data_IF_313641118648
#
_entry.id   IF_313641118648
#
_cell.length_a   1.000
_cell.length_b   1.000
_cell.length_c   1.000
_cell.angle_alpha   90.00
_cell.angle_beta   90.00
_cell.angle_gamma   90.00
#
_symmetry.space_group_name_H-M   'P 1'
#
loop_
_entity.id
_entity.type
_entity.pdbx_description
1 polymer ?
#
# COMPACT_ATOMS: atom_id res chain seq x y z
N UNK A 1 -27.42 -44.70 25.33
CA UNK A 1 -27.59 -43.62 24.90
C UNK A 1 -25.67 -43.32 24.44
N UNK A 2 -25.29 -43.00 23.78
CA UNK A 2 -23.79 -42.96 23.45
C UNK A 2 -23.47 -41.80 24.24
N UNK A 3 -22.65 -41.37 25.15
CA UNK A 3 -22.32 -40.36 25.56
C UNK A 3 -21.77 -39.31 24.93
N UNK A 4 -21.75 -37.80 24.62
CA UNK A 4 -21.05 -36.99 23.48
C UNK A 4 -20.06 -36.60 24.85
N UNK A 5 -18.71 -36.67 24.00
CA UNK A 5 -17.16 -36.10 24.60
C UNK A 5 -17.22 -35.08 24.11
N UNK A 6 -17.59 -33.68 24.91
CA UNK A 6 -17.09 -32.72 24.40
C UNK A 6 -15.85 -32.38 24.91
N UNK A 7 -14.41 -31.96 24.13
CA UNK A 7 -13.13 -32.05 24.33
C UNK A 7 -13.04 -30.22 23.67
N UNK A 8 -12.35 -29.55 24.34
CA UNK A 8 -12.31 -27.73 24.17
C UNK A 8 -10.78 -28.43 23.52
N UNK A 9 -10.92 -27.26 22.91
CA UNK A 9 -9.40 -27.26 21.99
C UNK A 9 -8.93 -25.81 22.19
N UNK A 10 -7.74 -25.50 22.56
CA UNK A 10 -6.92 -24.28 22.57
C UNK A 10 -6.14 -23.89 21.37
N UNK A 11 -6.89 -23.05 20.76
CA UNK A 11 -6.28 -22.40 19.27
C UNK A 11 -5.47 -21.82 19.65
N UNK A 12 -4.62 -21.00 20.57
CA UNK A 12 -3.73 -20.28 20.95
C UNK A 12 -2.67 -20.45 19.47
N UNK A 13 -2.76 -19.32 18.61
CA UNK A 13 -1.39 -19.54 17.77
C UNK A 13 -0.45 -19.39 18.15
N UNK A 14 0.78 -20.39 17.46
CA UNK A 14 1.94 -20.04 17.64
C UNK A 14 2.38 -18.70 17.19
N UNK A 15 3.02 -17.94 17.34
CA UNK A 15 3.48 -16.79 17.39
C UNK A 15 4.50 -16.93 15.85
N UNK A 16 5.20 -17.72 16.02
CA UNK A 16 6.49 -17.53 15.11
C UNK A 16 5.83 -18.25 13.59
N UNK A 17 5.18 -19.25 13.79
CA UNK A 17 4.22 -20.14 12.71
C UNK A 17 3.35 -19.12 12.15
N UNK A 18 2.69 -18.65 12.85
CA UNK A 18 1.61 -17.30 12.39
C UNK A 18 2.90 -16.67 11.78
N UNK A 19 3.80 -15.87 12.30
CA UNK A 19 3.82 -14.80 11.43
C UNK A 19 4.79 -15.42 10.07
N UNK A 20 5.14 -16.23 9.73
CA UNK A 20 5.74 -16.69 8.95
C UNK A 20 4.47 -17.61 7.83
N UNK A 21 3.49 -18.08 8.35
CA UNK A 21 2.41 -18.01 7.32
C UNK A 21 1.57 -16.91 7.01
N UNK A 22 1.90 -15.51 7.14
CA UNK A 22 0.97 -14.46 6.83
C UNK A 22 2.11 -13.78 5.79
N UNK A 23 3.33 -14.58 6.06
CA UNK A 23 4.42 -13.31 5.15
C UNK A 23 4.16 -13.66 3.85
N UNK A 24 3.47 -14.27 3.11
CA UNK A 24 3.35 -14.60 1.46
C UNK A 24 2.12 -14.04 0.76
N UNK A 25 1.34 -13.26 1.81
CA UNK A 25 -0.08 -12.65 0.82
C UNK A 25 0.47 -11.29 0.52
N UNK A 26 1.54 -10.90 -0.05
CA UNK A 26 2.27 -9.42 -0.86
C UNK A 26 2.24 -9.99 -2.22
N UNK A 27 1.99 -9.88 -3.10
CA UNK A 27 2.72 -10.29 -4.85
C UNK A 27 3.84 -9.81 -4.58
N UNK A 28 4.69 -8.91 -4.10
CA UNK A 28 5.76 -8.00 -4.67
C UNK A 28 6.70 -7.02 -3.04
N UNK A 29 7.52 -6.89 -2.95
CA UNK A 29 7.61 -5.72 -2.23
C UNK A 29 7.19 -4.59 -2.28
N UNK A 30 7.05 -3.94 -3.54
CA UNK A 30 6.49 -2.83 -3.52
C UNK A 30 4.97 -2.27 -2.84
N UNK A 31 4.40 -3.78 -3.07
CA UNK A 31 2.87 -3.71 -1.65
C UNK A 31 3.47 -4.12 -0.51
N UNK A 32 3.87 -4.77 -0.34
CA UNK A 32 4.55 -4.80 0.94
C UNK A 32 4.68 -3.47 1.81
N UNK A 33 6.01 -2.34 0.88
CA UNK A 33 6.42 -1.15 1.52
C UNK A 33 4.64 -0.05 1.55
N UNK A 34 3.99 -0.41 0.64
CA UNK A 34 3.12 0.69 0.51
C UNK A 34 1.71 0.43 1.68
N UNK A 35 2.07 -0.35 2.13
CA UNK A 35 1.28 -1.56 3.52
C UNK A 35 1.64 -0.22 4.73
N UNK A 36 2.90 -0.25 4.88
CA UNK A 36 3.90 0.45 5.77
C UNK A 36 3.27 1.76 5.76
N UNK A 37 2.88 2.58 4.44
CA UNK A 37 2.69 3.85 3.98
C UNK A 37 1.61 4.44 4.43
N UNK A 38 0.42 3.28 4.11
CA UNK A 38 -1.07 3.42 4.20
C UNK A 38 -1.31 3.88 5.87
N UNK A 39 -0.42 3.45 6.52
CA UNK A 39 -0.57 3.87 8.56
C UNK A 39 -0.68 5.12 8.56
N UNK A 40 0.37 5.65 8.24
CA UNK A 40 1.05 7.03 8.27
C UNK A 40 -0.06 7.81 7.17
N UNK A 41 -0.73 7.42 6.40
CA UNK A 41 -1.45 8.29 5.40
C UNK A 41 -2.77 8.29 6.10
N UNK A 42 -3.49 7.25 6.69
CA UNK A 42 -4.75 6.78 7.33
C UNK A 42 -4.64 7.98 8.26
N UNK A 43 -3.35 8.20 9.52
CA UNK A 43 -3.49 8.87 10.64
C UNK A 43 -3.46 10.19 9.98
N UNK A 44 -2.24 10.33 9.27
CA UNK A 44 -2.47 12.23 8.70
C UNK A 44 -4.08 12.73 8.36
N UNK A 45 -4.86 12.02 7.67
CA UNK A 45 -6.61 12.45 7.41
C UNK A 45 -7.02 12.41 8.36
N UNK A 46 -6.86 11.11 9.40
CA UNK A 46 -7.62 11.50 10.30
C UNK A 46 -7.76 12.23 11.84
N UNK A 47 -6.42 12.89 11.79
CA UNK A 47 -5.78 14.03 12.01
C UNK A 47 -5.57 15.61 11.15
N UNK A 48 -5.70 15.33 10.24
CA UNK A 48 -5.67 16.86 8.81
C UNK A 48 -4.54 17.15 9.46
N UNK A 49 -3.48 16.31 9.10
CA UNK A 49 -2.25 16.51 9.52
C UNK A 49 -1.55 16.85 8.37
N UNK A 50 -0.72 17.55 7.47
CA UNK A 50 -0.04 17.55 6.09
C UNK A 50 1.73 17.06 6.60
N UNK A 51 1.37 15.73 6.28
CA UNK A 51 2.49 14.81 6.93
C UNK A 51 3.38 14.71 6.09
N UNK A 52 4.64 14.08 6.58
CA UNK A 52 5.94 13.32 5.96
C UNK A 52 5.93 11.97 6.23
N UNK A 53 6.14 10.97 5.47
CA UNK A 53 6.91 9.66 5.26
C UNK A 53 7.96 9.99 4.68
N UNK A 54 8.96 9.17 5.35
CA UNK A 54 10.19 8.83 4.85
C UNK A 54 10.75 7.61 5.26
N UNK A 55 11.37 6.84 4.09
CA UNK A 55 11.45 6.01 3.62
C UNK A 55 13.34 5.54 2.90
N UNK A 56 14.18 5.14 3.92
CA UNK A 56 15.25 4.82 3.80
C UNK A 56 15.52 3.08 3.39
N UNK A 57 16.24 2.65 2.24
CA UNK A 57 16.43 1.42 2.16
C UNK A 57 18.49 1.59 2.11
N UNK A 58 18.99 0.53 2.67
CA UNK A 58 20.25 0.19 2.44
C UNK A 58 20.77 -1.31 2.47
N UNK A 59 21.65 -1.30 1.76
CA UNK A 59 21.90 -2.13 1.17
C UNK A 59 23.18 -3.08 1.60
N UNK A 60 22.58 -4.20 2.27
CA UNK A 60 24.30 -5.02 3.12
C UNK A 60 24.57 -6.18 2.51
N UNK A 61 24.30 -6.29 0.87
CA UNK A 61 24.73 -7.35 0.03
C UNK A 61 23.80 -8.32 0.12
N UNK A 62 22.65 -9.53 1.60
CA UNK A 62 22.64 -10.70 1.62
C UNK A 62 21.19 -9.96 1.63
N UNK A 63 20.90 -8.91 2.16
CA UNK A 63 19.32 -8.19 2.58
C UNK A 63 19.75 -6.68 2.56
N UNK A 64 18.59 -6.04 2.79
CA UNK A 64 18.26 -4.97 2.75
C UNK A 64 17.63 -4.13 3.54
N UNK A 65 18.10 -3.65 4.53
CA UNK A 65 17.72 -3.08 5.81
C UNK A 65 16.81 -1.67 5.15
N UNK A 66 15.66 -1.71 6.16
CA UNK A 66 14.16 -1.08 5.73
C UNK A 66 13.88 -0.42 6.41
N UNK A 67 13.45 0.65 6.72
CA UNK A 67 13.10 2.01 7.44
C UNK A 67 12.29 2.81 6.79
N UNK A 68 10.97 3.19 7.31
CA UNK A 68 9.74 4.11 7.35
C UNK A 68 9.64 4.68 8.06
N UNK A 69 9.71 5.87 8.60
CA UNK A 69 9.28 6.76 9.56
C UNK A 69 8.50 7.87 8.95
N UNK A 70 7.31 8.10 9.90
CA UNK A 70 6.68 9.43 10.02
C UNK A 70 6.46 10.60 10.63
N UNK A 71 5.95 11.57 10.82
CA UNK A 71 5.71 12.76 11.81
C UNK A 71 4.05 12.84 12.05
N UNK A 72 3.26 11.55 12.09
CA UNK A 72 2.19 11.43 12.37
C UNK A 72 1.99 11.75 14.07
N UNK A 73 1.08 11.39 14.55
CA UNK A 73 0.12 11.77 15.79
C UNK A 73 1.18 10.01 16.65
N UNK A 74 2.13 9.42 16.09
CA UNK A 74 2.32 7.82 16.55
C UNK A 74 1.14 7.26 17.27
N UNK A 75 1.54 5.79 17.76
CA UNK A 75 0.44 4.98 17.64
C UNK A 75 -0.25 4.89 19.70
N UNK A 76 -1.00 5.68 19.81
CA UNK A 76 -1.72 5.20 21.19
C UNK A 76 -1.65 3.78 21.64
N UNK A 77 -2.19 2.97 20.41
CA UNK A 77 -2.45 1.65 21.57
C UNK A 77 -1.35 0.76 20.52
N UNK A 78 -0.15 0.34 21.28
CA UNK A 78 0.70 -0.57 20.58
C UNK A 78 -0.17 -2.08 20.82
N UNK A 79 -0.72 -2.51 21.93
CA UNK A 79 -1.06 -3.91 21.74
C UNK A 79 -1.65 -3.97 20.45
N UNK A 80 -3.35 -2.94 19.78
CA UNK A 80 -4.07 -2.90 19.11
C UNK A 80 -3.60 -2.93 17.93
N UNK A 81 -2.03 -2.31 17.68
CA UNK A 81 -1.78 -2.16 16.53
C UNK A 81 -0.52 -3.52 16.20
N UNK A 82 -0.50 -4.06 17.14
CA UNK A 82 -0.18 -5.82 16.71
C UNK A 82 -0.73 -6.78 17.33
N UNK A 83 -1.91 -6.16 17.80
CA UNK A 83 -2.62 -7.68 18.37
C UNK A 83 -3.41 -8.07 16.48
N UNK A 84 -3.52 -9.18 16.29
CA UNK A 84 -3.79 -9.71 14.86
C UNK A 84 -5.58 -9.59 15.07
N UNK A 85 -6.05 -8.96 14.02
CA UNK A 85 -7.28 -8.33 13.57
C UNK A 85 -8.01 -7.43 14.44
N UNK A 86 -6.96 -6.24 15.18
CA UNK A 86 -7.14 -5.26 16.20
C UNK A 86 -7.19 -4.25 15.48
N UNK A 87 -7.98 -3.21 15.32
CA UNK A 87 -8.27 -2.69 14.84
C UNK A 87 -7.26 -1.18 15.38
N UNK A 88 -6.12 -0.45 15.33
CA UNK A 88 -5.63 0.48 16.04
C UNK A 88 -6.10 1.97 16.10
N UNK A 89 -7.01 2.15 14.95
CA UNK A 89 -8.00 3.75 14.63
C UNK A 89 -9.33 3.38 14.41
N UNK A 90 -10.04 3.85 14.90
CA UNK A 90 -11.26 3.67 14.24
C UNK A 90 -11.02 4.14 12.83
N UNK A 91 -11.79 3.57 11.96
CA UNK A 91 -12.35 4.26 10.38
C UNK A 91 -11.63 4.95 9.95
N UNK A 92 -10.67 4.19 9.38
CA UNK A 92 -9.99 4.36 7.86
C UNK A 92 -10.58 3.79 7.04
N UNK A 93 -10.59 4.39 6.25
CA UNK A 93 -10.97 3.51 4.67
C UNK A 93 -9.55 2.95 3.67
N UNK A 94 -8.46 3.19 4.79
CA UNK A 94 -7.36 2.30 4.27
C UNK A 94 -6.71 1.49 5.10
N UNK A 95 -7.56 1.41 5.88
CA UNK A 95 -6.73 -0.28 7.14
C UNK A 95 -7.98 -0.90 7.34
N UNK A 96 -9.08 -1.33 6.23
CA UNK A 96 -9.83 -2.29 6.22
C UNK A 96 -9.78 -3.22 7.75
N UNK A 97 -8.99 -3.87 7.77
CA UNK A 97 -8.62 -5.18 8.23
C UNK A 97 -8.33 -5.60 9.20
N UNK A 98 -7.24 -4.41 9.80
CA UNK A 98 -6.18 -4.08 11.06
C UNK A 98 -5.20 -5.37 11.13
N UNK A 99 -4.75 -5.96 9.58
CA UNK A 99 -4.00 -6.65 9.48
C UNK A 99 -2.51 -6.27 8.85
N UNK A 100 -2.39 -5.27 8.22
CA UNK A 100 -1.85 -4.76 7.24
C UNK A 100 -0.21 -4.44 8.06
N UNK A 101 -0.37 -3.87 8.99
CA UNK A 101 0.96 -3.51 9.51
C UNK A 101 1.87 -4.88 10.08
N UNK A 102 1.02 -5.73 10.36
CA UNK A 102 1.65 -7.44 10.82
C UNK A 102 2.17 -7.82 9.36
N UNK A 103 1.22 -8.35 8.64
CA UNK A 103 1.31 -8.80 7.21
C UNK A 103 3.02 -8.06 6.61
N UNK A 104 2.66 -6.94 6.65
CA UNK A 104 3.75 -6.02 6.08
C UNK A 104 5.28 -5.99 6.79
N UNK A 105 5.28 -6.10 8.18
CA UNK A 105 6.46 -6.88 8.98
C UNK A 105 6.54 -8.13 8.41
N UNK A 106 6.05 -9.57 8.63
CA UNK A 106 6.23 -10.49 8.34
C UNK A 106 6.37 -10.92 7.01
N UNK A 107 5.98 -9.90 5.87
CA UNK A 107 6.51 -9.85 4.48
C UNK A 107 7.88 -9.02 3.89
N UNK A 108 8.65 -8.52 4.68
CA UNK A 108 9.70 -7.84 4.62
C UNK A 108 10.60 -8.41 5.13
N UNK A 109 10.12 -9.22 6.28
CA UNK A 109 11.49 -9.99 7.22
C UNK A 109 10.95 -11.90 6.32
N UNK A 110 10.32 -12.07 5.08
CA UNK A 110 10.37 -12.96 4.60
C UNK A 110 9.91 -14.20 5.69
N UNK A 111 8.99 -13.63 6.47
CA UNK A 111 8.56 -14.94 7.55
C UNK A 111 9.61 -15.03 8.70
N UNK A 112 10.44 -14.80 8.74
CA UNK A 112 11.45 -14.44 9.47
C UNK A 112 10.78 -13.89 11.25
N UNK A 113 10.63 -14.19 12.55
CA UNK A 113 9.79 -13.63 13.42
C UNK A 113 11.10 -12.22 13.83
N UNK A 114 12.24 -12.15 13.31
CA UNK A 114 13.48 -11.25 14.05
C UNK A 114 13.68 -10.12 13.35
N UNK A 115 14.53 -9.40 13.71
CA UNK A 115 15.33 -8.48 12.40
C UNK A 115 13.65 -7.36 12.56
N UNK A 116 12.90 -6.69 13.34
CA UNK A 116 11.89 -5.91 12.93
C UNK A 116 11.72 -4.90 14.18
N UNK A 117 11.75 -4.05 14.10
CA UNK A 117 11.26 -3.45 15.23
C UNK A 117 9.96 -1.69 14.98
N UNK A 118 9.19 -1.63 15.94
CA UNK A 118 8.41 0.04 15.81
C UNK A 118 9.03 0.50 16.82
N UNK A 119 9.35 2.16 16.77
CA UNK A 119 9.37 3.12 17.50
C UNK A 119 8.04 4.07 17.29
N UNK A 120 7.68 4.47 18.78
CA UNK A 120 6.36 5.59 18.35
C UNK A 120 6.43 6.54 19.64
N UNK A 121 6.31 7.38 19.01
CA UNK A 121 5.83 8.53 20.23
C UNK A 121 4.68 9.57 19.74
N UNK A 122 3.98 9.35 21.05
CA UNK A 122 2.53 10.45 20.99
C UNK A 122 2.94 11.66 21.77
N UNK A 123 2.02 12.02 21.23
CA UNK A 123 1.99 13.79 22.25
C UNK A 123 1.99 13.36 24.00
N UNK A 124 1.64 12.44 24.57
CA UNK A 124 2.21 11.76 26.19
C UNK A 124 3.00 11.61 26.17
N UNK A 125 3.75 11.03 25.12
CA UNK A 125 5.36 10.29 25.69
C UNK A 125 6.33 11.87 24.84
N UNK A 126 6.05 12.69 24.22
CA UNK A 126 6.53 13.83 24.23
C UNK A 126 6.61 14.36 25.62
N UNK A 127 5.69 14.64 26.63
CA UNK A 127 5.47 15.14 27.51
C UNK A 127 6.17 14.46 28.82
N UNK A 128 6.29 13.33 28.75
CA UNK A 128 7.24 13.08 29.51
C UNK A 128 8.51 12.56 29.00
N UNK A 129 9.22 12.74 27.98
CA UNK A 129 10.32 12.67 27.48
C UNK A 129 10.63 10.80 27.28
N UNK A 130 10.04 10.24 26.66
CA UNK A 130 9.60 8.88 26.32
C UNK A 130 9.07 8.58 25.22
N UNK A 131 9.75 7.54 25.15
CA UNK A 131 8.89 6.62 23.22
C UNK A 131 8.70 5.09 23.50
N UNK A 132 7.85 4.77 23.27
CA UNK A 132 7.65 3.35 23.09
C UNK A 132 8.20 2.60 22.41
N UNK A 133 8.92 1.55 22.40
CA UNK A 133 9.34 0.26 21.18
C UNK A 133 8.86 -1.17 21.57
N UNK A 134 8.62 -2.15 20.67
CA UNK A 134 7.77 -3.08 20.48
C UNK A 134 9.26 -3.42 18.98
N UNK A 135 9.67 -4.98 19.61
CA UNK A 135 10.73 -5.36 18.66
C UNK A 135 10.75 -6.88 18.74
N UNK A 136 10.95 -7.89 17.21
CA UNK A 136 11.14 -8.81 17.55
C UNK A 136 12.20 -10.11 18.75
N UNK A 137 11.88 -11.61 18.21
CA UNK A 137 10.60 -12.41 17.81
C UNK A 137 9.17 -11.77 18.07
N UNK A 138 8.44 -12.33 17.47
CA UNK A 138 7.13 -12.12 17.06
C UNK A 138 6.76 -13.08 18.24
N UNK A 139 5.56 -12.60 19.24
CA UNK A 139 5.48 -13.62 19.68
C UNK A 139 3.73 -13.32 20.19
N UNK A 140 3.16 -14.05 20.83
CA UNK A 140 1.78 -13.93 21.55
C UNK A 140 2.01 -13.11 23.20
N UNK A 141 2.90 -13.17 23.49
CA UNK A 141 2.90 -12.21 24.69
C UNK A 141 4.49 -11.29 24.18
N UNK A 142 4.11 -10.09 23.72
CA UNK A 142 5.45 -9.25 23.12
C UNK A 142 5.63 -7.76 24.56
N UNK A 143 6.63 -7.94 24.90
CA UNK A 143 6.94 -6.06 25.70
C UNK A 143 6.60 -5.21 24.81
N UNK A 144 6.37 -3.93 25.39
CA UNK A 144 6.50 -2.91 24.90
C UNK A 144 7.09 -2.13 25.68
N UNK A 145 8.45 -1.70 25.44
CA UNK A 145 9.15 -1.39 26.30
C UNK A 145 8.92 0.49 26.18
N UNK A 146 9.13 0.97 27.27
CA UNK A 146 8.56 2.62 27.60
C UNK A 146 10.26 3.07 27.87
N UNK A 147 10.75 3.48 27.03
CA UNK A 147 12.27 4.08 26.96
C UNK A 147 12.86 5.81 27.05
N UNK A 148 13.03 6.02 28.01
CA UNK A 148 13.81 7.95 28.02
C UNK A 148 13.69 7.83 27.01
N UNK A 149 13.91 9.03 26.46
CA UNK A 149 14.74 9.85 25.72
C UNK A 149 13.30 10.20 24.29
N UNK A 150 13.58 10.14 23.12
CA UNK A 150 13.24 10.68 21.34
C UNK A 150 13.37 9.09 20.21
N UNK A 151 14.42 8.60 20.89
CA UNK A 151 14.42 7.78 20.35
C UNK A 151 15.13 7.85 18.63
N UNK A 152 14.44 7.27 17.53
CA UNK A 152 14.51 7.79 16.46
C UNK A 152 13.56 8.25 15.81
N UNK A 153 12.81 8.74 16.63
CA UNK A 153 11.10 9.86 16.36
C UNK A 153 11.77 11.29 16.13
N UNK A 154 12.87 11.50 16.68
CA UNK A 154 13.53 12.82 16.40
C UNK A 154 12.59 14.77 17.18
N UNK A 155 12.70 14.17 18.00
CA UNK A 155 11.83 15.52 18.47
C UNK A 155 10.35 15.75 18.87
N UNK A 156 9.94 15.05 18.04
CA UNK A 156 8.62 15.20 17.93
C UNK A 156 7.36 13.81 18.32
N UNK A 157 6.06 13.69 17.73
CA UNK A 157 5.06 12.82 17.52
C UNK A 157 5.58 11.86 16.18
N UNK A 158 5.48 10.88 15.87
CA UNK A 158 5.26 9.52 14.99
C UNK A 158 5.78 8.61 15.17
N UNK A 159 5.95 7.91 14.42
CA UNK A 159 6.46 6.64 14.17
C UNK A 159 7.41 6.02 13.24
N UNK A 160 8.38 4.95 13.88
CA UNK A 160 9.60 4.29 12.80
C UNK A 160 9.23 2.85 12.90
N UNK A 161 9.01 2.28 11.63
CA UNK A 161 9.59 0.96 11.43
C UNK A 161 10.41 0.52 10.57
N UNK A 162 11.10 -0.45 11.39
CA UNK A 162 12.52 -1.32 10.57
C UNK A 162 12.26 -2.38 10.35
N UNK A 163 12.46 -3.32 9.10
CA UNK A 163 12.61 -4.49 9.31
C UNK A 163 13.79 -4.47 8.53
N UNK A 164 14.49 -6.43 8.02
CA UNK A 164 15.07 -6.87 7.47
C UNK A 164 14.68 -7.76 6.17
N UNK A 165 14.51 -6.64 5.05
CA UNK A 165 14.41 -7.61 3.86
C UNK A 165 15.69 -8.45 3.18
N UNK A 166 15.41 -9.95 3.13
CA UNK A 166 16.31 -10.61 2.52
C UNK A 166 16.61 -10.37 1.20
N UNK A 167 17.49 -10.43 -0.06
CA UNK A 167 17.81 -9.82 -1.05
C UNK A 167 16.64 -10.71 -2.21
N UNK A 168 16.42 -11.91 -1.94
CA UNK A 168 15.63 -12.19 -2.89
C UNK A 168 13.89 -12.21 -2.54
N UNK A 169 13.30 -11.05 -1.77
CA UNK A 169 12.67 -11.10 -1.33
C UNK A 169 12.37 -9.47 -1.65
N UNK A 170 12.88 -8.55 -1.80
CA UNK A 170 13.75 -7.25 -2.59
C UNK A 170 13.29 -7.23 -3.58
N UNK A 171 13.80 -8.62 -4.17
CA UNK A 171 13.98 -8.55 -5.88
C UNK A 171 12.50 -8.98 -6.46
N UNK A 172 11.65 -9.33 -5.73
CA UNK A 172 10.47 -9.65 -6.71
C UNK A 172 9.76 -8.53 -6.81
N UNK A 173 9.95 -7.29 -6.69
CA UNK A 173 9.48 -5.83 -7.49
C UNK A 173 10.18 -6.05 -9.16
N UNK A 174 10.64 -7.00 -9.22
CA UNK A 174 11.40 -7.40 -10.82
C UNK A 174 10.39 -7.36 -12.34
N UNK A 175 10.22 -6.32 -12.76
CA UNK A 175 9.21 -6.49 -14.04
C UNK A 175 9.36 -7.40 -14.84
N UNK A 176 8.50 -8.46 -14.94
CA UNK A 176 8.32 -9.51 -15.64
C UNK A 176 8.94 -10.14 -16.95
N UNK A 177 9.34 -8.35 -17.83
CA UNK A 177 10.28 -8.80 -19.19
C UNK A 177 11.40 -9.02 -19.19
N UNK A 178 12.06 -8.43 -17.61
CA UNK A 178 13.46 -8.75 -17.01
C UNK A 178 14.11 -10.00 -16.72
N UNK A 179 14.93 -10.43 -18.26
CA UNK A 179 15.51 -11.79 -17.76
C UNK A 179 16.72 -12.04 -16.88
N UNK A 180 17.32 -10.39 -16.75
CA UNK A 180 18.66 -10.13 -15.84
C UNK A 180 18.10 -9.94 -14.23
N UNK A 181 18.82 -10.22 -13.23
CA UNK A 181 18.33 -9.64 -12.06
C UNK A 181 18.36 -7.91 -11.88
N UNK A 182 17.95 -7.32 -11.45
CA UNK A 182 18.30 -5.73 -11.96
C UNK A 182 19.54 -5.32 -10.24
N UNK A 183 19.92 -4.67 -10.83
CA UNK A 183 20.68 -3.46 -9.49
C UNK A 183 19.96 -3.07 -8.64
N UNK A 184 20.52 -2.54 -7.52
CA UNK A 184 20.07 -1.62 -6.27
C UNK A 184 19.48 -0.67 -6.80
N UNK A 185 20.52 -0.25 -7.72
CA UNK A 185 19.74 1.64 -7.92
C UNK A 185 18.55 1.36 -8.78
N UNK A 186 18.37 0.28 -9.91
CA UNK A 186 17.39 -0.40 -10.47
C UNK A 186 15.92 -0.70 -9.60
N UNK A 187 16.11 -1.07 -8.71
CA UNK A 187 15.34 -1.41 -7.65
C UNK A 187 14.56 -0.47 -7.19
N UNK A 188 15.87 0.68 -6.82
CA UNK A 188 15.16 1.91 -6.00
C UNK A 188 14.50 2.81 -6.70
N UNK A 189 14.88 2.83 -8.44
CA UNK A 189 13.63 3.32 -9.32
C UNK A 189 12.96 3.11 -9.70
N UNK A 190 12.26 1.46 -9.34
CA UNK A 190 11.33 0.81 -9.96
C UNK A 190 10.34 0.91 -8.71
N UNK A 191 10.83 1.19 -7.49
CA UNK A 191 9.86 1.54 -5.76
C UNK A 191 9.57 2.94 -6.00
N UNK A 192 10.55 3.56 -6.41
CA UNK A 192 10.00 5.55 -6.54
C UNK A 192 9.08 5.07 -7.99
N UNK A 193 8.74 4.33 -8.63
CA UNK A 193 7.59 4.92 -9.83
C UNK A 193 6.75 4.32 -9.54
N UNK A 194 6.62 3.03 -8.46
CA UNK A 194 5.24 2.18 -8.12
C UNK A 194 4.65 3.63 -6.73
N UNK A 195 5.85 3.77 -6.08
CA UNK A 195 5.12 5.25 -5.04
C UNK A 195 4.16 6.12 -5.52
N UNK A 196 4.71 6.39 -6.88
CA UNK A 196 4.44 8.06 -7.95
C UNK A 196 3.13 7.41 -8.38
N UNK A 197 3.07 6.51 -8.78
CA UNK A 197 1.61 5.83 -9.13
C UNK A 197 0.56 5.23 -7.95
N UNK A 198 0.59 4.53 -7.30
CA UNK A 198 -0.25 4.06 -5.85
C UNK A 198 -0.22 5.34 -5.21
N UNK A 199 0.37 6.47 -5.20
CA UNK A 199 -0.28 7.50 -4.41
C UNK A 199 -0.26 8.75 -5.20
N UNK A 200 -0.30 8.63 -6.55
CA UNK A 200 -0.18 9.83 -7.36
C UNK A 200 -1.38 10.92 -7.29
N UNK A 201 -2.50 10.60 -6.87
CA UNK A 201 -4.25 11.75 -6.73
C UNK A 201 -2.98 12.47 -5.17
N UNK A 202 -2.87 11.65 -4.22
CA UNK A 202 -2.68 12.54 -2.84
C UNK A 202 -1.17 13.15 -3.02
N UNK A 203 -0.33 13.03 -3.89
CA UNK A 203 0.71 13.60 -3.92
C UNK A 203 0.64 14.94 -5.02
N UNK A 204 -0.40 14.31 -5.98
CA UNK A 204 -0.70 15.77 -7.20
C UNK A 204 -1.71 16.60 -5.50
N UNK A 205 -2.05 16.27 -5.04
CA UNK A 205 -3.20 17.40 -4.72
C UNK A 205 -2.10 17.50 -2.79
N UNK A 206 -1.15 17.15 -2.69
CA UNK A 206 0.03 18.04 -1.72
C UNK A 206 -0.57 17.04 -0.36
N UNK A 207 -1.13 16.67 -0.56
CA UNK A 207 -1.92 15.67 1.22
C UNK A 207 -0.80 15.36 1.85
N UNK A 208 0.61 15.06 1.33
CA UNK A 208 1.57 14.72 1.93
C UNK A 208 2.68 14.89 1.35
N UNK A 209 3.51 14.47 1.84
CA UNK A 209 5.75 14.13 1.28
C UNK A 209 5.62 12.82 1.34
N UNK A 210 6.44 12.26 0.46
CA UNK A 210 7.36 10.79 0.86
C UNK A 210 8.93 11.32 0.17
N UNK A 211 9.91 11.30 1.30
CA UNK A 211 10.89 11.35 0.56
C UNK A 211 11.38 9.92 1.09
N UNK A 212 12.52 9.23 -0.37
CA UNK A 212 12.84 7.73 -0.41
C UNK A 212 14.54 8.17 -1.00
N UNK A 213 15.34 7.65 0.10
CA UNK A 213 16.53 7.41 -0.09
C UNK A 213 17.23 5.68 -0.32
N UNK A 214 17.72 5.73 -0.71
CA UNK A 214 18.88 4.51 -1.18
C UNK A 214 20.29 4.61 -1.06
N UNK A 215 20.54 3.63 -0.36
CA UNK A 215 21.79 3.80 0.21
C UNK A 215 22.59 2.29 -0.64
N UNK A 216 23.37 2.56 -1.42
CA UNK A 216 23.82 1.33 -1.87
C UNK A 216 25.33 0.59 -0.74
N UNK A 217 25.87 -0.72 -1.20
CA UNK A 217 26.65 -1.45 -0.39
C UNK A 217 28.17 -0.59 -0.07
N UNK A 218 28.12 0.26 -1.00
CA UNK A 218 29.33 1.17 -1.32
C UNK A 218 29.31 2.23 -0.08
N UNK A 219 28.16 3.03 0.52
CA UNK A 219 27.91 4.01 1.42
C UNK A 219 27.32 5.02 0.30
N UNK A 220 27.07 5.00 -1.04
CA UNK A 220 26.64 6.22 -2.25
C UNK A 220 24.99 6.29 -1.89
N UNK A 221 24.57 7.59 -1.83
CA UNK A 221 23.25 7.32 -1.58
C UNK A 221 22.86 8.56 -2.85
N UNK A 222 21.61 7.90 -3.24
CA UNK A 222 20.42 8.41 -4.11
C UNK A 222 19.31 9.01 -3.09
N UNK A 223 18.66 9.90 -2.94
CA UNK A 223 17.66 10.32 -2.20
C UNK A 223 17.19 11.60 -2.18
N UNK A 224 15.83 11.77 -1.56
CA UNK A 224 14.83 13.00 -1.92
C UNK A 224 13.70 13.02 -1.75
N UNK A 225 12.76 14.14 -1.62
CA UNK A 225 11.62 14.42 -2.15
C UNK A 225 11.34 13.52 -3.09
N UNK A 226 10.33 12.75 -3.89
CA UNK A 226 9.47 12.07 -4.79
C UNK A 226 9.10 13.42 -5.42
N UNK A 227 9.67 13.18 -6.77
CA UNK A 227 9.21 14.29 -7.72
C UNK A 227 7.51 14.02 -8.15
N UNK A 228 6.62 14.36 -7.25
CA UNK A 228 5.07 14.40 -7.92
C UNK A 228 4.49 12.85 -8.22
N UNK A 229 3.15 13.05 -8.59
CA UNK A 229 2.25 12.02 -8.95
C UNK A 229 3.02 11.81 -10.28
N UNK A 230 2.76 9.71 -10.85
CA UNK A 230 3.32 9.70 -12.03
C UNK A 230 2.15 9.75 -12.94
N UNK A 231 2.23 10.78 -14.05
CA UNK A 231 0.74 11.05 -14.45
C UNK A 231 0.81 9.86 -16.00
N UNK A 232 -0.37 9.86 -16.83
CA UNK A 232 -0.08 9.12 -17.83
C UNK A 232 -0.34 10.36 -18.85
N UNK A 233 0.40 10.26 -20.13
CA UNK A 233 0.88 11.28 -21.22
C UNK A 233 -0.34 10.88 -22.35
N UNK A 234 -1.51 11.53 -22.16
CA UNK A 234 -2.46 11.36 -22.51
C UNK A 234 -2.17 12.43 -23.99
N UNK A 235 -3.01 11.39 -25.10
CA UNK A 235 -2.75 12.11 -26.50
C UNK A 235 -3.45 13.19 -26.66
N UNK A 236 -3.31 14.09 -27.31
CA UNK A 236 -3.96 15.21 -27.51
C UNK A 236 -5.09 15.25 -28.01
N UNK A 237 -6.68 15.56 -27.53
CA UNK A 237 -7.93 15.70 -28.03
C UNK A 237 -8.14 14.68 -27.76
N UNK A 238 -7.62 13.33 -27.10
CA UNK A 238 -8.35 12.08 -27.31
C UNK A 238 -8.19 11.39 -25.81
N UNK A 239 -8.18 12.56 -24.91
CA UNK A 239 -8.81 12.12 -23.44
C UNK A 239 -10.00 13.32 -23.17
N UNK A 240 -11.44 12.45 -22.74
CA UNK A 240 -12.11 12.98 -21.95
C UNK A 240 -11.92 12.61 -20.32
N UNK A 241 -12.71 13.73 -19.79
CA UNK A 241 -13.15 13.36 -18.14
C UNK A 241 -14.55 13.67 -17.99
N UNK A 242 -15.11 13.12 -17.50
CA UNK A 242 -16.56 12.85 -17.05
C UNK A 242 -16.61 14.10 -15.61
N UNK A 243 -17.48 14.78 -15.72
CA UNK A 243 -17.51 15.38 -14.10
C UNK A 243 -17.95 14.66 -13.51
N UNK A 244 -17.81 14.63 -11.76
CA UNK A 244 -18.01 13.47 -11.00
C UNK A 244 -19.32 13.65 -10.64
N UNK A 245 -19.26 12.17 -10.22
CA UNK A 245 -20.59 11.50 -10.12
C UNK A 245 -21.10 11.15 -8.76
N UNK A 246 -21.91 12.09 -8.49
CA UNK A 246 -22.38 10.87 -6.81
C UNK A 246 -23.72 9.39 -7.10
N UNK A 247 -23.43 8.52 -6.77
CA UNK A 247 -23.36 7.24 -6.66
C UNK A 247 -23.55 6.09 -5.68
N UNK A 248 -24.50 5.31 -5.28
CA UNK A 248 -24.44 4.26 -4.74
C UNK A 248 -24.29 2.98 -5.08
N UNK A 249 -23.30 2.45 -4.77
CA UNK A 249 -22.81 1.17 -5.39
C UNK A 249 -23.06 0.07 -4.48
N UNK A 250 -24.14 -0.05 -3.24
CA UNK A 250 -24.66 -0.91 -2.73
C UNK A 250 -24.54 -0.77 -1.09
N UNK A 251 -23.85 0.20 -1.07
CA UNK A 251 -23.17 0.54 0.10
C UNK A 251 -23.40 1.82 1.39
N UNK A 252 -23.73 2.76 0.22
CA UNK A 252 -23.82 4.27 0.52
C UNK A 252 -23.38 4.54 -0.25
N UNK A 253 -23.43 6.48 -0.31
CA UNK A 253 -22.97 7.35 -1.65
C UNK A 253 -21.46 7.43 -2.10
N UNK A 254 -21.09 7.31 -2.91
CA UNK A 254 -19.76 7.51 -3.28
C UNK A 254 -19.76 8.69 -4.89
N UNK A 255 -18.87 8.98 -4.76
CA UNK A 255 -18.08 10.03 -5.62
C UNK A 255 -17.18 9.49 -6.58
N UNK A 256 -17.85 9.46 -7.63
CA UNK A 256 -16.68 8.55 -8.91
C UNK A 256 -15.97 9.72 -9.36
N UNK A 257 -14.98 9.90 -10.21
CA UNK A 257 -14.06 10.41 -10.64
C UNK A 257 -13.63 9.89 -11.83
N UNK A 258 -13.91 10.13 -12.70
CA UNK A 258 -13.51 9.16 -14.12
C UNK A 258 -12.82 9.71 -15.45
N UNK A 259 -11.70 9.88 -15.50
CA UNK A 259 -11.03 9.92 -17.11
C UNK A 259 -10.51 9.14 -18.36
N UNK A 260 -10.95 8.83 -19.17
CA UNK A 260 -10.84 7.98 -19.85
C UNK A 260 -10.27 8.64 -21.54
N UNK A 261 -9.29 7.50 -22.02
CA UNK A 261 -8.84 7.86 -23.50
C UNK A 261 -7.56 7.25 -23.98
N UNK A 262 -6.87 7.96 -24.96
CA UNK A 262 -5.61 7.07 -24.99
C UNK A 262 -4.39 7.64 -24.77
N UNK A 263 -3.54 7.03 -24.53
CA UNK A 263 -2.33 7.55 -23.97
C UNK A 263 -1.18 7.10 -25.44
N UNK A 264 -0.11 8.05 -24.37
CA UNK A 264 1.42 7.85 -25.58
C UNK A 264 2.58 6.83 -24.89
N UNK A 265 2.91 5.53 -25.45
CA UNK A 265 4.05 5.24 -24.94
C UNK A 265 4.76 5.88 -23.87
N UNK A 266 5.03 5.31 -22.44
CA UNK A 266 6.23 5.88 -21.52
C UNK A 266 6.95 4.88 -22.22
N UNK A 267 8.68 5.50 -22.49
CA UNK A 267 9.34 4.52 -22.42
C UNK A 267 10.40 4.63 -20.92
N UNK A 268 10.50 5.46 -20.47
CA UNK A 268 11.41 5.23 -18.84
C UNK A 268 10.59 4.44 -17.95
N UNK A 269 9.39 4.49 -17.84
CA UNK A 269 8.40 3.39 -17.09
C UNK A 269 8.63 1.77 -17.02
N UNK A 270 8.76 1.54 -16.17
CA UNK A 270 9.11 -0.20 -15.70
C UNK A 270 7.77 -0.64 -16.09
N UNK A 271 6.10 -0.19 -15.61
CA UNK A 271 6.01 -0.83 -15.01
C UNK A 271 4.37 -0.29 -15.68
N UNK A 272 4.21 0.97 -15.28
CA UNK A 272 2.99 1.88 -15.77
C UNK A 272 2.72 2.70 -17.36
N UNK A 273 1.61 2.87 -17.46
CA UNK A 273 1.54 3.95 -19.11
C UNK A 273 2.36 3.36 -19.56
N UNK A 274 2.79 1.83 -19.91
CA UNK A 274 3.70 1.47 -20.96
C UNK A 274 2.71 1.88 -22.28
N UNK A 275 1.56 1.64 -22.83
CA UNK A 275 0.98 1.34 -23.81
C UNK A 275 0.76 -0.08 -24.35
N UNK A 276 1.42 -1.12 -23.23
CA UNK A 276 0.85 -2.74 -23.62
C UNK A 276 -0.09 -3.15 -22.50
N UNK A 277 -0.41 -4.54 -22.65
CA UNK A 277 -1.37 -4.88 -22.47
C UNK A 277 -1.54 -5.30 -20.84
N UNK A 278 -0.66 -5.22 -19.62
CA UNK A 278 -0.31 -5.04 -18.67
C UNK A 278 -0.71 -3.92 -17.59
N UNK A 279 -0.63 -2.74 -19.13
CA UNK A 279 -0.83 -1.40 -17.84
C UNK A 279 -1.84 -0.49 -18.80
N UNK A 280 -2.74 -1.26 -19.76
CA UNK A 280 -4.24 -0.67 -20.46
C UNK A 280 -5.31 -1.02 -19.64
N UNK A 281 -6.43 -1.04 -20.21
CA UNK A 281 -7.57 -0.35 -19.75
C UNK A 281 -7.86 -0.04 -18.71
N UNK A 282 -9.00 -0.59 -17.56
CA UNK A 282 -9.04 0.39 -16.15
C UNK A 282 -8.16 0.51 -15.26
N UNK A 283 -7.89 1.41 -14.53
CA UNK A 283 -7.22 1.03 -13.29
C UNK A 283 -8.34 1.75 -12.19
N UNK A 284 -8.20 1.43 -10.94
CA UNK A 284 -9.57 1.95 -10.19
C UNK A 284 -8.47 1.92 -8.89
N UNK A 285 -8.68 3.72 -8.46
CA UNK A 285 -8.53 3.93 -7.21
C UNK A 285 -9.26 4.26 -6.20
N UNK A 286 -9.02 3.99 -5.02
CA UNK A 286 -9.73 4.26 -3.71
C UNK A 286 -9.16 5.49 -2.54
N UNK A 287 -9.82 6.43 -2.68
CA UNK A 287 -9.36 7.88 -2.35
C UNK A 287 -8.10 8.09 -2.58
N UNK A 288 -7.95 8.30 -3.94
CA UNK A 288 -6.92 8.62 -4.39
C UNK A 288 -5.57 7.77 -4.54
N UNK A 289 -5.90 6.39 -3.74
CA UNK A 289 -4.99 5.79 -4.07
C UNK A 289 -5.19 4.33 -4.69
N UNK A 290 -4.10 4.33 -5.15
CA UNK A 290 -4.03 2.84 -6.74
C UNK A 290 -4.51 1.50 -6.00
N UNK A 291 -5.24 0.95 -6.50
CA UNK A 291 -5.72 -0.24 -5.71
C UNK A 291 -5.60 -1.67 -7.07
N UNK A 292 -5.91 -1.13 -8.37
CA UNK A 292 -5.43 -2.10 -9.63
C UNK A 292 -5.74 -1.83 -10.92
N UNK A 293 -5.18 -1.91 -11.52
CA UNK A 293 -4.46 -1.59 -12.81
C UNK A 293 -5.31 -2.88 -13.98
N UNK A 294 -4.86 -2.28 -15.09
CA UNK A 294 -4.97 -3.76 -16.30
C UNK A 294 -6.64 -4.20 -16.63
N UNK A 295 -7.74 -3.81 -15.57
CA UNK A 295 -8.80 -4.38 -15.71
C UNK A 295 -9.57 -3.73 -17.15
N UNK A 296 -9.48 -5.28 -17.85
CA UNK A 296 -10.62 -5.09 -19.06
C UNK A 296 -11.37 -5.99 -19.30
N UNK A 297 -10.65 -7.90 -19.61
CA UNK A 297 -11.59 -8.92 -19.12
C UNK A 297 -12.37 -8.84 -18.05
N UNK A 298 -12.19 -8.74 -16.62
CA UNK A 298 -13.04 -8.09 -15.88
C UNK A 298 -14.61 -7.61 -16.29
N UNK A 299 -14.23 -6.54 -16.78
CA UNK A 299 -15.11 -5.24 -16.72
C UNK A 299 -15.92 -5.47 -18.10
N UNK A 300 -15.02 -6.08 -19.07
CA UNK A 300 -16.26 -5.79 -20.74
C UNK A 300 -16.18 -7.15 -21.09
N UNK A 301 -15.87 -8.50 -20.39
CA UNK A 301 -15.79 -9.80 -21.35
C UNK A 301 -14.94 -9.70 -22.02
N UNK A 302 -14.41 -9.25 -22.42
CA UNK A 302 -13.38 -9.60 -23.76
C UNK A 302 -11.85 -9.37 -23.58
N UNK A 303 -11.19 -10.45 -23.99
CA UNK A 303 -9.62 -10.03 -23.78
C UNK A 303 -9.09 -8.40 -24.59
N UNK A 304 -7.78 -7.97 -24.01
CA UNK A 304 -7.91 -6.83 -24.90
C UNK A 304 -7.04 -7.04 -26.08
N UNK A 305 -7.86 -6.34 -27.24
CA UNK A 305 -6.55 -6.56 -28.55
C UNK A 305 -5.53 -5.33 -28.35
N UNK A 306 -4.33 -6.19 -28.88
CA UNK A 306 -2.82 -5.38 -28.99
C UNK A 306 -3.40 -3.86 -29.77
N UNK A 307 -4.25 -3.48 -30.68
CA UNK A 307 -4.53 -2.12 -31.26
C UNK A 307 -5.16 -1.64 -30.11
N UNK A 308 -5.62 -2.19 -28.76
CA UNK A 308 -6.62 -1.08 -27.82
C UNK A 308 -4.83 -1.04 -26.63
N UNK A 309 -3.91 -1.35 -26.70
CA UNK A 309 -2.89 -0.99 -25.99
C UNK A 309 -2.72 0.17 -25.57
N UNK A 310 -3.27 1.41 -26.00
CA UNK A 310 -3.03 2.46 -25.39
C UNK A 310 -4.31 3.01 -25.08
N UNK A 311 -5.67 2.48 -25.01
CA UNK A 311 -6.76 2.70 -23.99
C UNK A 311 -6.57 3.07 -22.14
N UNK A 312 -6.62 3.71 -21.59
CA UNK A 312 -7.09 3.62 -20.13
C UNK A 312 -8.04 4.37 -20.05
N UNK A 313 -8.75 3.92 -18.63
CA UNK A 313 -9.70 4.50 -18.15
C UNK A 313 -9.14 4.36 -16.37
N UNK A 314 -9.29 5.70 -16.08
CA UNK A 314 -8.64 5.99 -14.88
C UNK A 314 -9.77 6.03 -14.00
N UNK A 315 -10.37 5.68 -12.83
CA UNK A 315 -11.16 5.66 -12.21
C UNK A 315 -10.94 5.58 -10.79
N UNK A 316 -11.85 7.37 -9.72
CA UNK A 316 -10.97 6.87 -8.28
C UNK A 316 -12.75 7.58 -7.79
N UNK A 317 -12.97 6.36 -6.56
CA UNK A 317 -13.90 6.24 -5.83
C UNK A 317 -13.79 6.93 -4.82
N UNK A 318 -14.47 7.78 -4.30
CA UNK A 318 -14.12 8.92 -2.97
C UNK A 318 -15.45 8.66 -2.24
N UNK A 319 -15.25 8.28 -0.90
CA UNK A 319 -16.11 8.63 0.37
C UNK A 319 -15.54 8.59 1.31
N UNK A 320 -16.14 9.20 2.19
CA UNK A 320 -15.08 9.33 4.04
C UNK A 320 -16.06 7.59 4.45
N UNK A 321 -17.11 7.10 4.05
CA UNK A 321 -17.77 5.91 4.90
C UNK A 321 -17.36 4.57 4.24
N UNK A 322 -16.49 4.12 5.12
CA UNK A 322 -15.48 2.68 4.82
C UNK A 322 -16.68 1.77 4.09
N UNK A 323 -18.47 0.91 4.72
CA UNK A 323 -18.85 0.61 4.14
C UNK A 323 -19.68 1.15 2.44
N UNK A 324 -19.22 2.49 2.40
CA UNK A 324 -19.70 2.43 0.78
C UNK A 324 -18.55 2.37 -0.30
N UNK A 325 -17.00 2.08 0.09
CA UNK A 325 -16.19 1.24 -0.98
C UNK A 325 -16.26 0.13 -0.96
N UNK A 326 -15.64 -0.08 -2.39
CA UNK A 326 -15.56 -1.32 -2.94
C UNK A 326 -14.51 -2.00 -2.14
N UNK A 327 -15.01 -3.47 -1.58
CA UNK A 327 -14.14 -4.17 -0.48
C UNK A 327 -12.44 -4.45 -1.80
N UNK A 328 -11.65 -4.16 -1.03
CA UNK A 328 -10.30 -4.65 -1.13
C UNK A 328 -9.96 -5.95 -0.98
N UNK A 329 -9.31 -6.66 -1.70
CA UNK A 329 -8.31 -7.93 -1.02
C UNK A 329 -7.42 -7.53 -0.02
N UNK A 330 -7.19 -8.47 0.95
CA UNK A 330 -6.24 -8.26 2.73
C UNK A 330 -5.14 -7.52 1.96
N UNK A 331 -4.73 -7.28 1.03
CA UNK A 331 -3.25 -7.14 0.56
C UNK A 331 -3.65 -5.69 -0.14
N UNK A 332 -5.06 -5.23 -0.83
CA UNK A 332 -4.97 -4.18 -1.46
C UNK A 332 -4.43 -4.24 -2.57
N UNK A 333 -4.22 -5.54 -3.17
CA UNK A 333 -3.62 -5.96 -4.63
C UNK A 333 -4.39 -6.05 -5.28
N UNK A 334 -5.79 -5.70 -4.93
CA UNK A 334 -7.30 -6.10 -5.77
C UNK A 334 -9.02 -5.57 -5.05
N UNK A 335 -9.53 -5.81 -6.05
CA UNK A 335 -10.90 -5.31 -5.52
C UNK A 335 -11.05 -6.79 -5.33
N UNK A 336 -12.36 -7.30 -4.38
CA UNK A 336 -12.95 -8.34 -4.42
C UNK A 336 -14.17 -8.73 -4.84
N UNK A 337 -13.79 -9.56 -6.22
CA UNK A 337 -14.29 -10.23 -7.02
C UNK A 337 -15.95 -10.72 -6.63
N UNK A 338 -16.50 -11.16 -5.42
CA UNK A 338 -17.50 -11.92 -5.27
C UNK A 338 -18.14 -10.19 -4.42
N UNK A 339 -17.58 -9.45 -3.99
CA UNK A 339 -18.47 -8.00 -3.73
C UNK A 339 -19.37 -7.33 -4.91
N UNK A 340 -20.86 -7.15 -4.10
CA UNK A 340 -21.68 -6.27 -5.19
C UNK A 340 -21.57 -5.33 -5.75
N UNK A 341 -20.53 -4.45 -4.85
CA UNK A 341 -20.09 -2.96 -4.88
C UNK A 341 -19.34 -2.64 -6.18
N UNK A 342 -18.10 -4.03 -5.84
CA UNK A 342 -17.48 -4.28 -7.38
C UNK A 342 -17.77 -4.35 -8.63
N UNK A 343 -19.16 -4.88 -8.71
CA UNK A 343 -20.09 -5.37 -9.80
C UNK A 343 -20.99 -4.36 -10.20
N UNK A 344 -21.36 -3.73 -9.50
CA UNK A 344 -22.14 -2.20 -9.43
C UNK A 344 -21.05 -1.49 -10.02
N UNK A 345 -19.90 -1.21 -9.77
CA UNK A 345 -18.93 -0.52 -10.23
C UNK A 345 -18.54 -0.78 -11.76
N UNK A 346 -18.39 -1.94 -11.82
CA UNK A 346 -18.04 -2.34 -13.25
C UNK A 346 -19.20 -2.30 -14.26
N UNK A 347 -20.54 -2.35 -13.54
CA UNK A 347 -21.60 -1.98 -14.44
C UNK A 347 -21.71 -0.33 -14.86
N UNK A 348 -21.60 0.64 -13.34
CA UNK A 348 -21.03 1.96 -14.36
C UNK A 348 -19.81 2.01 -15.09
N UNK A 349 -18.99 1.52 -14.78
CA UNK A 349 -17.96 2.02 -16.09
C UNK A 349 -18.35 1.35 -17.33
N UNK A 350 -18.60 0.50 -17.52
CA UNK A 350 -19.63 0.00 -18.69
C UNK A 350 -20.69 0.77 -19.66
N UNK A 351 -21.12 1.14 -18.20
CA UNK A 351 -22.40 2.52 -18.49
C UNK A 351 -22.17 3.82 -19.28
N UNK A 352 -20.96 4.26 -18.49
CA UNK A 352 -20.10 5.78 -18.80
C UNK A 352 -19.09 5.76 -19.37
N UNK A 353 -18.09 4.65 -19.50
CA UNK A 353 -17.00 4.16 -20.06
C UNK A 353 -16.72 3.74 -21.70
N UNK A 354 -17.01 4.37 -22.86
CA UNK A 354 -17.16 3.87 -24.09
C UNK A 354 -15.78 2.24 -24.29
N UNK A 355 -16.22 1.22 -24.56
CA UNK A 355 -15.72 0.01 -25.33
C UNK A 355 -14.52 0.96 -26.09
N UNK A 356 -13.34 0.91 -25.72
CA UNK A 356 -12.68 1.05 -26.83
C UNK A 356 -12.91 0.70 -28.36
N UNK A 357 -13.34 0.90 -29.75
CA UNK A 357 -13.44 0.78 -30.76
C UNK A 357 -15.03 -0.34 -31.36
N UNK A 358 -16.08 0.59 -30.22
CA UNK A 358 -17.58 0.42 -31.00
C UNK A 358 -17.19 1.33 -32.38
#
# INVERSE_FOLDING_TARGET
>A
MREIIIRNIDNAPNGKEFFAGISGNFKDFGQTLCELIDNPISNFRAHGIHGRVEIVLEEQGDHVDVMVRDNGTGIENMDAALTIAARSCAESTLNEHGMGLKHALASINAGADQHWSIQTRTAEDVANDRYQRAEGPYDIHMPVSMIPGSGEVAGGTGTVVRGRCPMHKFLTLKPASKKEEPTFAQMAAYLRETLRYTYANLLRDKAFTICFTAVDKSGASDGGEIPGALEPNWRDGQMTELPPVETDLGGGLVTICCRYGSIRRSKENAFYYRANMASSGAEIRINGRAIQHGLYNEIWGKALHPSQNRFLAQIDILSDQAEALPDTKAAKNGLREDDEKVAALFSWIRANVPEPFK
#
